data_IF_288229078824
#
_entry.id   IF_288229078824
#
_cell.length_a   1.000
_cell.length_b   1.000
_cell.length_c   1.000
_cell.angle_alpha   90.00
_cell.angle_beta   90.00
_cell.angle_gamma   90.00
#
_symmetry.space_group_name_H-M   'P 1'
#
loop_
_entity.id
_entity.type
_entity.pdbx_description
1 polymer ?
#
# COMPACT_ATOMS: atom_id res chain seq x y z
N UNK A 1 -22.40 -10.59 -17.65
CA UNK A 1 -22.59 -10.93 -16.16
C UNK A 1 -21.87 -9.32 -15.67
N UNK A 2 -22.58 -8.51 -14.83
CA UNK A 2 -22.24 -7.37 -14.22
C UNK A 2 -21.28 -7.65 -12.74
N UNK A 3 -20.52 -7.80 -13.19
CA UNK A 3 -18.47 -7.66 -11.64
C UNK A 3 -19.49 -6.62 -10.83
N UNK A 4 -20.26 -7.30 -9.79
CA UNK A 4 -20.66 -6.14 -8.81
C UNK A 4 -19.11 -6.13 -7.72
N UNK A 5 -18.11 -6.25 -8.04
CA UNK A 5 -17.00 -5.44 -7.11
C UNK A 5 -17.29 -4.13 -6.56
N UNK A 6 -17.68 -4.06 -5.23
CA UNK A 6 -17.58 -3.07 -4.14
C UNK A 6 -16.67 -1.88 -5.39
N UNK A 7 -17.10 -0.57 -5.34
CA UNK A 7 -16.43 0.33 -6.25
C UNK A 7 -14.92 0.51 -5.59
N UNK A 8 -13.86 0.15 -4.82
CA UNK A 8 -13.03 0.39 -3.70
C UNK A 8 -12.25 1.31 -4.57
N UNK A 9 -11.77 2.56 -3.45
CA UNK A 9 -11.14 4.11 -3.75
C UNK A 9 -9.53 3.40 -3.44
N UNK A 10 -8.58 3.66 -3.90
CA UNK A 10 -7.44 3.89 -3.76
C UNK A 10 -6.90 5.15 -3.43
N UNK A 11 -5.85 5.42 -2.22
CA UNK A 11 -5.18 6.80 -2.51
C UNK A 11 -3.54 5.81 -2.62
N UNK A 12 -2.67 6.40 -3.06
CA UNK A 12 -1.29 6.09 -2.96
C UNK A 12 -1.00 7.84 -3.40
N UNK A 13 0.25 7.39 -2.59
CA UNK A 13 1.11 8.84 -1.24
C UNK A 13 2.56 8.06 -1.78
N UNK A 14 3.59 8.79 -2.81
CA UNK A 14 4.83 8.49 -3.13
C UNK A 14 5.34 9.76 -3.71
N UNK A 15 6.54 10.46 -2.97
CA UNK A 15 7.19 11.78 -3.43
C UNK A 15 7.91 11.35 -4.80
N UNK A 16 8.62 10.58 -4.83
CA UNK A 16 9.08 9.95 -6.53
C UNK A 16 7.97 9.85 -7.13
N UNK A 17 8.44 11.16 -8.77
CA UNK A 17 7.19 10.98 -9.60
C UNK A 17 7.62 9.74 -10.24
N UNK A 18 7.97 8.73 -10.66
CA UNK A 18 8.95 7.40 -11.00
C UNK A 18 7.57 6.73 -10.58
N UNK A 19 8.17 6.55 -9.11
CA UNK A 19 7.04 5.56 -8.39
C UNK A 19 5.63 5.81 -8.47
N UNK A 20 5.18 6.96 -8.52
CA UNK A 20 3.89 7.73 -8.38
C UNK A 20 3.19 7.13 -9.69
N UNK A 21 4.22 7.80 -10.97
CA UNK A 21 3.77 7.21 -12.29
C UNK A 21 3.19 5.76 -12.28
N UNK A 22 4.42 4.72 -12.06
CA UNK A 22 4.08 3.43 -12.12
C UNK A 22 2.53 2.65 -10.92
N UNK A 23 2.65 3.33 -9.99
CA UNK A 23 1.44 2.64 -9.35
C UNK A 23 0.32 3.39 -10.18
N UNK A 24 0.54 4.44 -10.79
CA UNK A 24 -1.06 5.02 -11.20
C UNK A 24 -1.15 4.02 -12.57
N UNK A 25 -0.22 3.75 -12.98
CA UNK A 25 -0.64 3.03 -14.65
C UNK A 25 -0.86 1.37 -13.96
N UNK A 26 -0.09 0.74 -13.06
CA UNK A 26 -0.84 -0.50 -12.34
C UNK A 26 -2.02 -0.37 -11.99
N UNK A 27 -2.45 0.34 -11.46
CA UNK A 27 -4.00 0.57 -11.09
C UNK A 27 -4.76 0.50 -11.73
N UNK A 28 -4.51 1.39 -12.99
CA UNK A 28 -5.20 1.28 -14.24
C UNK A 28 -5.49 0.40 -15.10
N UNK A 29 -4.33 -0.43 -15.23
CA UNK A 29 -4.62 -1.59 -15.69
C UNK A 29 -4.78 -2.52 -15.20
N UNK A 30 -5.49 -2.90 -13.48
CA UNK A 30 -6.42 -3.63 -12.96
C UNK A 30 -7.37 -3.34 -13.08
N UNK A 31 -8.09 -2.41 -13.60
CA UNK A 31 -9.21 -1.88 -14.00
C UNK A 31 -9.81 -1.31 -12.77
N UNK A 32 -9.27 -1.12 -11.68
CA UNK A 32 -10.00 -0.51 -10.68
C UNK A 32 -10.57 1.12 -10.99
N UNK A 33 -11.77 1.59 -10.41
CA UNK A 33 -12.41 2.62 -10.22
C UNK A 33 -11.73 3.95 -10.37
N UNK A 34 -11.38 3.96 -8.94
CA UNK A 34 -10.69 5.57 -8.55
C UNK A 34 -9.07 5.01 -7.96
N UNK A 35 -8.56 5.39 -8.48
CA UNK A 35 -7.18 6.24 -7.95
C UNK A 35 -6.92 7.11 -7.79
N UNK A 36 -6.67 8.21 -6.42
CA UNK A 36 -6.29 9.38 -6.53
C UNK A 36 -4.48 8.80 -5.69
N UNK A 37 -3.89 9.99 -6.45
CA UNK A 37 -2.32 10.09 -6.45
C UNK A 37 -1.89 11.21 -6.26
N UNK A 38 -1.08 11.28 -5.03
CA UNK A 38 -0.32 12.13 -4.27
C UNK A 38 0.82 11.95 -4.10
N UNK A 39 1.49 13.32 -4.34
CA UNK A 39 2.50 13.49 -3.67
C UNK A 39 3.56 14.23 -2.51
N UNK A 40 2.27 14.62 -1.96
CA UNK A 40 2.33 15.19 -0.75
C UNK A 40 1.64 14.58 0.41
N UNK A 41 1.97 14.11 1.38
CA UNK A 41 0.94 13.07 2.20
C UNK A 41 -0.61 14.07 2.92
N UNK A 42 -0.06 15.08 2.99
CA UNK A 42 -0.85 16.23 3.62
C UNK A 42 -2.07 16.65 3.40
N UNK A 43 -2.05 16.84 1.76
CA UNK A 43 -2.77 16.57 0.73
C UNK A 43 -3.24 15.28 0.54
N UNK A 44 -2.87 14.60 0.69
CA UNK A 44 -3.58 12.98 0.63
C UNK A 44 -4.51 12.74 2.12
N UNK A 45 -4.14 13.38 3.48
CA UNK A 45 -4.58 12.86 4.50
C UNK A 45 -6.24 13.72 4.29
N UNK A 46 -5.48 15.48 3.86
CA UNK A 46 -6.74 15.97 4.07
C UNK A 46 -8.07 15.36 2.88
N UNK A 47 -7.74 14.38 1.57
CA UNK A 47 -8.49 14.06 0.65
C UNK A 47 -9.20 12.59 1.53
N UNK A 48 -8.59 11.87 2.07
CA UNK A 48 -9.11 11.10 2.69
C UNK A 48 -9.88 11.68 4.33
N UNK A 49 -9.98 12.74 4.66
CA UNK A 49 -10.87 13.30 5.32
C UNK A 49 -12.20 13.15 4.87
N UNK A 50 -12.09 13.88 3.66
CA UNK A 50 -13.26 14.15 2.79
C UNK A 50 -13.86 13.47 2.18
N UNK A 51 -12.88 11.98 1.90
CA UNK A 51 -13.48 10.90 1.39
C UNK A 51 -13.06 9.48 1.70
N UNK A 52 -13.74 8.80 2.31
CA UNK A 52 -12.66 7.31 3.28
C UNK A 52 -12.03 6.82 1.90
N UNK A 53 -10.96 6.70 1.73
CA UNK A 53 -9.98 5.34 1.46
C UNK A 53 -10.49 4.08 1.25
N UNK A 54 -10.82 2.78 0.55
CA UNK A 54 -10.24 1.79 0.85
C UNK A 54 -9.18 0.78 1.25
N UNK A 55 -8.24 1.09 0.42
CA UNK A 55 -6.96 0.93 0.37
C UNK A 55 -5.78 2.57 0.43
N UNK A 56 -4.49 2.60 1.25
CA UNK A 56 -4.10 3.55 1.33
C UNK A 56 -2.61 2.58 0.64
N UNK A 57 -1.95 3.50 -0.12
CA UNK A 57 -0.55 3.00 -0.33
C UNK A 57 0.25 4.25 -0.38
N UNK A 58 1.99 3.83 0.39
CA UNK A 58 2.51 5.08 1.22
C UNK A 58 3.59 4.70 1.05
N UNK A 59 4.92 5.69 0.30
CA UNK A 59 6.47 5.35 0.67
C UNK A 59 6.36 5.57 2.38
N UNK A 60 6.97 4.88 3.10
CA UNK A 60 7.37 5.32 4.11
C UNK A 60 8.20 6.31 4.61
N UNK A 61 8.82 6.44 3.69
CA UNK A 61 10.11 7.49 3.91
C UNK A 61 9.69 8.87 2.80
N UNK A 62 9.13 10.01 3.00
CA UNK A 62 8.68 11.39 2.50
C UNK A 62 8.91 12.33 3.32
N UNK A 63 8.99 13.33 2.13
CA UNK A 63 9.58 14.40 3.13
C UNK A 63 8.09 15.32 4.01
N UNK A 64 8.14 16.19 5.01
CA UNK A 64 7.39 16.57 6.07
C UNK A 64 6.99 15.73 6.78
N UNK A 65 6.31 14.85 6.74
CA UNK A 65 5.40 13.62 7.21
C UNK A 65 5.12 12.01 6.38
N UNK A 66 5.87 11.16 6.95
CA UNK A 66 6.54 9.76 6.46
C UNK A 66 5.10 9.22 6.37
N UNK A 67 5.04 7.88 5.86
CA UNK A 67 4.06 6.78 5.46
C UNK A 67 3.53 6.44 6.19
N UNK A 68 3.97 6.27 8.02
CA UNK A 68 3.58 5.75 8.91
C UNK A 68 2.49 6.69 9.54
N UNK A 69 3.05 7.66 9.71
CA UNK A 69 2.39 9.10 10.35
C UNK A 69 1.06 9.21 9.70
N UNK A 70 1.29 8.77 8.41
CA UNK A 70 0.06 9.47 7.50
C UNK A 70 -1.16 8.02 7.92
N UNK A 71 -0.20 7.29 7.35
CA UNK A 71 -1.44 5.86 8.13
C UNK A 71 -2.55 6.19 9.43
N UNK A 72 -1.83 5.85 10.08
CA UNK A 72 -1.82 6.00 11.75
C UNK A 72 -2.75 7.10 11.74
N UNK A 73 -3.15 8.47 10.76
CA UNK A 73 -3.68 9.18 11.30
C UNK A 73 -5.01 8.94 10.29
N UNK A 74 -4.37 8.33 9.23
CA UNK A 74 -6.06 7.82 8.38
C UNK A 74 -6.87 7.09 9.07
N UNK A 75 -5.93 6.11 9.75
CA UNK A 75 -6.72 5.03 10.28
C UNK A 75 -7.59 5.75 11.84
N UNK A 76 -7.29 6.58 12.19
CA UNK A 76 -7.85 7.35 13.38
C UNK A 76 -9.62 7.62 12.76
N UNK A 77 -9.31 7.91 11.15
CA UNK A 77 -10.72 8.53 10.78
C UNK A 77 -11.66 6.90 10.30
N UNK A 78 -10.54 6.51 9.52
CA UNK A 78 -11.22 4.80 9.18
C UNK A 78 -10.38 4.05 9.71
N UNK A 79 -10.91 2.96 10.83
CA UNK A 79 -10.39 2.17 11.29
C UNK A 79 -10.60 0.82 10.00
N UNK A 80 -11.40 0.64 9.27
CA UNK A 80 -10.99 0.01 8.15
C UNK A 80 -10.45 -0.09 7.21
N UNK A 81 -9.33 0.69 7.30
CA UNK A 81 -8.43 1.49 6.13
C UNK A 81 -7.06 0.65 5.90
N UNK A 82 -7.46 -0.53 4.62
CA UNK A 82 -6.17 -1.24 4.30
C UNK A 82 -4.90 -0.44 4.29
N UNK A 83 -3.90 -1.24 4.44
CA UNK A 83 -2.75 -0.02 4.35
C UNK A 83 -1.51 -1.06 3.87
N UNK A 84 -0.94 -0.68 2.86
CA UNK A 84 0.16 -0.81 2.25
C UNK A 84 1.25 0.34 2.24
N UNK A 85 2.38 0.01 3.10
CA UNK A 85 3.41 0.82 3.05
C UNK A 85 4.67 0.09 1.95
N UNK A 86 5.00 0.81 1.47
CA UNK A 86 6.25 0.64 0.71
C UNK A 86 7.43 1.22 1.21
N UNK A 87 8.88 0.36 1.17
CA UNK A 87 10.02 0.74 1.91
C UNK A 87 10.97 0.65 0.78
N UNK A 88 12.34 1.32 1.17
CA UNK A 88 13.60 0.93 0.36
C UNK A 88 14.46 0.28 0.97
N UNK A 89 15.34 -0.79 0.77
CA UNK A 89 16.76 -0.78 1.33
C UNK A 89 17.37 0.01 2.86
N UNK A 90 17.31 -0.67 3.64
CA UNK A 90 18.19 0.07 4.59
C UNK A 90 17.22 1.31 5.07
N UNK A 91 15.97 1.06 5.33
CA UNK A 91 15.26 1.77 6.30
C UNK A 91 14.98 1.07 7.52
N UNK A 92 15.35 2.18 8.71
CA UNK A 92 15.06 1.78 9.91
C UNK A 92 13.58 1.62 10.18
N UNK A 93 13.05 0.63 10.23
CA UNK A 93 11.40 0.37 10.89
C UNK A 93 11.25 -0.30 12.22
N UNK A 94 12.77 0.17 13.09
CA UNK A 94 12.08 -0.32 14.10
C UNK A 94 11.82 0.67 15.30
N UNK A 95 11.07 1.45 14.99
CA UNK A 95 10.86 2.80 15.69
C UNK A 95 10.11 2.84 15.36
N UNK A 96 8.80 2.25 14.40
CA UNK A 96 7.54 1.82 14.09
C UNK A 96 6.50 0.79 14.53
N UNK A 97 5.25 1.06 15.06
CA UNK A 97 4.36 -0.12 15.63
C UNK A 97 3.83 -0.31 14.44
N UNK A 98 4.01 -1.69 13.57
CA UNK A 98 3.59 -1.73 12.28
C UNK A 98 2.65 -2.77 12.46
N UNK A 99 2.78 -3.74 13.91
CA UNK A 99 1.51 -4.53 13.94
C UNK A 99 0.48 -3.90 14.57
N UNK A 100 0.58 -2.93 15.10
CA UNK A 100 -0.53 -2.10 15.98
C UNK A 100 -0.87 -0.95 14.58
N UNK A 101 -0.72 -0.72 14.26
CA UNK A 101 -0.71 -0.30 12.66
C UNK A 101 -1.59 -1.52 11.39
N UNK A 102 -1.73 -2.47 12.06
CA UNK A 102 -2.55 -3.55 10.79
C UNK A 102 -1.82 -3.33 9.35
N UNK A 103 -0.30 -3.37 9.03
CA UNK A 103 -0.36 -3.17 7.69
C UNK A 103 0.32 -4.06 6.96
N UNK A 104 0.23 -4.00 5.41
CA UNK A 104 1.39 -4.50 4.76
C UNK A 104 2.52 -3.79 4.55
N UNK A 105 3.70 -4.37 4.43
CA UNK A 105 4.52 -4.02 3.57
C UNK A 105 5.58 -4.46 2.57
N UNK A 106 5.61 -3.44 1.99
CA UNK A 106 6.29 -4.02 0.39
C UNK A 106 7.92 -3.11 -0.04
N UNK A 107 9.09 -4.38 -0.16
CA UNK A 107 10.08 -3.27 -0.20
C UNK A 107 10.34 -3.44 -1.69
N UNK A 108 11.54 -2.21 -1.82
CA UNK A 108 11.65 -1.71 -2.76
C UNK A 108 13.22 -2.44 -3.17
N UNK A 109 13.50 -2.61 -4.59
CA UNK A 109 12.51 -2.74 -5.62
C UNK A 109 11.66 -3.59 -5.94
N UNK A 110 10.50 -3.28 -6.63
CA UNK A 110 9.79 -4.34 -7.58
C UNK A 110 10.29 -5.06 -8.34
N UNK A 111 10.48 -6.64 -8.04
CA UNK A 111 10.86 -7.63 -8.64
C UNK A 111 10.35 -7.76 -9.41
N UNK A 112 8.75 -8.38 -8.85
CA UNK A 112 7.62 -8.54 -10.19
C UNK A 112 6.65 -7.65 -9.86
N UNK A 113 5.88 -7.38 -11.02
CA UNK A 113 4.95 -6.20 -10.78
C UNK A 113 3.12 -6.98 -10.90
N UNK A 114 3.65 -8.56 -11.36
CA UNK A 114 2.44 -9.54 -11.55
C UNK A 114 2.18 -9.41 -9.55
N UNK A 115 3.04 -9.98 -8.95
CA UNK A 115 2.98 -10.31 -7.70
C UNK A 115 2.19 -8.78 -7.06
N UNK A 116 2.39 -7.61 -7.69
CA UNK A 116 2.52 -6.46 -6.77
C UNK A 116 1.02 -6.32 -7.29
N UNK A 117 0.70 -6.59 -7.78
CA UNK A 117 -0.59 -6.95 -8.45
C UNK A 117 -1.69 -7.91 -8.27
N UNK A 118 -1.19 -8.63 -7.84
CA UNK A 118 -2.00 -10.00 -6.82
C UNK A 118 -2.19 -9.70 -5.54
N UNK A 119 -1.18 -9.18 -4.80
CA UNK A 119 -0.77 -8.04 -3.01
C UNK A 119 -2.09 -7.47 -3.33
N UNK A 120 -2.28 -6.24 -4.62
CA UNK A 120 -3.25 -5.64 -4.30
C UNK A 120 -5.05 -6.19 -4.70
N UNK A 121 -4.40 -7.03 -5.32
CA UNK A 121 -5.83 -7.83 -5.50
C UNK A 121 -6.56 -8.32 -4.55
N UNK A 122 -5.94 -8.74 -3.82
CA UNK A 122 -6.12 -9.58 -2.80
C UNK A 122 -6.31 -8.64 -1.01
N UNK A 123 -5.29 -7.41 -1.01
CA UNK A 123 -5.84 -6.32 -0.11
C UNK A 123 -7.05 -6.01 -0.23
N UNK A 124 -7.26 -5.60 -1.64
CA UNK A 124 -9.23 -4.88 -2.62
C UNK A 124 -9.89 -5.76 -2.15
N UNK A 125 -9.96 -7.26 -1.72
CA UNK A 125 -10.52 -8.39 -2.08
C UNK A 125 -10.97 -8.34 -0.43
N UNK A 126 -10.13 -8.09 0.37
CA UNK A 126 -9.85 -8.90 1.69
C UNK A 126 -9.65 -10.02 2.00
N UNK A 127 -9.12 -10.59 1.31
CA UNK A 127 -8.33 -11.55 1.16
C UNK A 127 -7.05 -12.49 1.66
N UNK A 128 -6.76 -13.40 2.24
CA UNK A 128 -5.23 -13.60 2.39
C UNK A 128 -4.54 -12.81 1.26
N UNK A 129 -3.72 -12.17 1.50
CA UNK A 129 -2.72 -11.79 0.81
C UNK A 129 -1.85 -12.42 0.06
N UNK A 130 -1.52 -14.02 1.23
CA UNK A 130 -0.38 -14.81 0.70
C UNK A 130 -0.57 -15.54 -0.54
N UNK A 131 -2.26 -15.76 -0.23
CA UNK A 131 -2.76 -17.10 -0.88
C UNK A 131 -2.33 -17.38 -2.50
N UNK A 132 -1.64 -18.11 -3.11
CA UNK A 132 -1.78 -18.18 -4.80
C UNK A 132 -0.49 -17.45 -5.21
N UNK A 133 0.40 -16.67 -4.26
CA UNK A 133 1.55 -15.99 -4.36
C UNK A 133 2.90 -17.25 -4.47
N UNK A 134 3.39 -17.10 -5.27
CA UNK A 134 4.87 -18.08 -5.77
C UNK A 134 5.80 -18.08 -4.44
N UNK A 135 6.35 -18.99 -4.39
CA UNK A 135 7.00 -19.51 -2.88
C UNK A 135 8.40 -18.45 -2.84
N UNK A 136 8.75 -18.23 -4.43
CA UNK A 136 9.61 -17.32 -4.52
C UNK A 136 9.73 -15.97 -4.66
N UNK A 137 8.33 -15.25 -4.18
CA UNK A 137 7.71 -14.16 -4.68
C UNK A 137 8.09 -13.46 -3.31
N UNK A 138 8.22 -14.19 -2.06
CA UNK A 138 8.73 -13.79 -0.75
C UNK A 138 10.17 -13.93 -0.35
N UNK A 139 11.00 -14.83 -1.44
CA UNK A 139 11.96 -14.57 -0.87
C UNK A 139 13.06 -13.59 -1.46
N UNK A 140 13.46 -12.48 -1.29
CA UNK A 140 14.87 -12.01 -1.44
C UNK A 140 16.00 -11.90 -0.40
N UNK A 141 16.07 -13.69 -0.15
CA UNK A 141 16.90 -13.88 1.09
C UNK A 141 15.35 -14.76 2.32
N UNK A 142 15.80 -15.57 2.95
CA UNK A 142 14.97 -16.23 4.48
C UNK A 142 15.21 -14.62 5.48
N UNK A 143 16.03 -13.83 5.04
CA UNK A 143 16.08 -12.71 5.60
C UNK A 143 15.82 -11.24 5.11
N UNK A 144 14.77 -11.53 4.27
CA UNK A 144 14.13 -9.84 3.69
C UNK A 144 13.28 -10.40 2.82
N UNK A 145 12.03 -10.49 2.89
CA UNK A 145 10.72 -11.12 1.88
C UNK A 145 10.33 -9.68 1.40
N UNK A 146 10.33 -9.97 -0.24
CA UNK A 146 9.54 -8.60 -0.58
C UNK A 146 8.26 -8.28 -0.35
N UNK A 147 7.28 -8.98 0.08
CA UNK A 147 6.30 -8.81 0.82
C UNK A 147 6.07 -9.09 2.32
N UNK A 148 5.61 -8.17 3.62
CA UNK A 148 5.55 -8.67 4.80
C UNK A 148 4.13 -8.24 5.07
N UNK A 149 3.64 -8.87 6.37
CA UNK A 149 2.39 -8.56 6.96
C UNK A 149 2.79 -8.75 8.52
N UNK A 150 1.72 -7.66 8.97
CA UNK A 150 2.21 -6.98 10.22
C UNK A 150 0.96 -7.14 10.91
N UNK A 151 0.43 -7.63 12.33
CA UNK A 151 -0.57 -7.71 12.77
C UNK A 151 -0.68 -7.70 14.38
N UNK A 152 -1.67 -7.87 15.25
CA UNK A 152 -1.27 -7.48 16.25
C UNK A 152 -1.90 -8.86 16.71
#
# INVERSE_FOLDING_TARGET
MKNNNPQKTIVVVEDDPTFLHLWDRLIKEMKIKECLTFSNPKKALQAMQAKPADVLISDVVMSEMNGYELAKAAKQNNPNLKILLTTGYGTDLSRFDLAGLQCHLLHKPYHDLSDVCLLLKRLIEGANVFEGMDEDSFSENEDNPSITEWTL
#
